data_IF_720785296677
#
_entry.id   IF_720785296677
#
_cell.length_a   1.000
_cell.length_b   1.000
_cell.length_c   1.000
_cell.angle_alpha   90.00
_cell.angle_beta   90.00
_cell.angle_gamma   90.00
#
_symmetry.space_group_name_H-M   'P 1'
#
loop_
_entity.id
_entity.type
_entity.pdbx_description
1 polymer ?
#
# COMPACT_ATOMS: atom_id res chain seq x y z
N UNK A 1 -24.56 -91.04 -16.14
CA UNK A 1 -26.03 -90.69 -16.38
C UNK A 1 -25.82 -89.22 -16.05
N UNK A 2 -25.58 -88.48 -17.75
CA UNK A 2 -26.70 -87.36 -18.34
C UNK A 2 -27.10 -86.27 -17.15
N UNK A 3 -26.93 -84.84 -17.56
CA UNK A 3 -26.97 -84.32 -18.84
C UNK A 3 -26.17 -82.76 -18.38
N UNK A 4 -25.83 -81.99 -19.16
CA UNK A 4 -25.83 -80.69 -20.14
C UNK A 4 -25.99 -79.92 -19.20
N UNK A 5 -25.82 -78.85 -19.52
CA UNK A 5 -26.05 -77.84 -20.26
C UNK A 5 -25.31 -76.04 -19.71
N UNK A 6 -24.77 -76.13 -21.07
CA UNK A 6 -24.92 -74.76 -21.86
C UNK A 6 -24.48 -73.02 -21.30
N UNK A 7 -23.17 -72.95 -22.05
CA UNK A 7 -22.83 -71.30 -21.75
C UNK A 7 -24.13 -70.34 -22.39
N UNK A 8 -23.78 -69.27 -21.62
CA UNK A 8 -24.42 -67.98 -22.06
C UNK A 8 -23.41 -67.12 -21.81
N UNK A 9 -22.93 -66.25 -23.30
CA UNK A 9 -22.17 -65.35 -23.25
C UNK A 9 -22.93 -64.12 -22.73
N UNK A 10 -22.55 -63.24 -21.68
CA UNK A 10 -22.61 -61.78 -21.23
C UNK A 10 -21.56 -60.69 -21.51
N UNK A 11 -21.49 -60.12 -22.35
CA UNK A 11 -21.48 -58.86 -22.84
C UNK A 11 -20.46 -58.05 -21.84
N UNK A 12 -19.40 -57.84 -21.97
CA UNK A 12 -18.67 -57.05 -20.95
C UNK A 12 -18.67 -56.12 -21.55
N UNK A 13 -19.89 -54.72 -21.17
CA UNK A 13 -19.35 -53.30 -22.00
C UNK A 13 -18.17 -52.66 -21.68
N UNK A 14 -16.89 -52.66 -22.60
CA UNK A 14 -16.25 -51.48 -22.13
C UNK A 14 -16.71 -50.17 -21.99
N UNK A 15 -16.87 -49.96 -21.07
CA UNK A 15 -17.29 -48.50 -20.61
C UNK A 15 -16.01 -47.43 -20.79
N UNK A 16 -16.17 -47.01 -21.75
CA UNK A 16 -15.25 -46.07 -22.82
C UNK A 16 -14.41 -44.86 -21.57
N UNK A 17 -13.27 -45.09 -21.25
CA UNK A 17 -12.70 -44.26 -20.43
C UNK A 17 -12.14 -42.93 -20.79
N UNK A 18 -12.99 -43.07 -22.02
CA UNK A 18 -12.44 -41.76 -22.64
C UNK A 18 -13.09 -40.41 -22.57
N UNK A 19 -14.05 -40.22 -21.58
CA UNK A 19 -14.74 -38.93 -21.43
C UNK A 19 -14.47 -38.56 -20.08
N UNK A 20 -13.72 -39.26 -19.20
CA UNK A 20 -13.87 -38.35 -18.19
C UNK A 20 -12.12 -37.05 -18.04
N UNK A 21 -11.66 -37.20 -19.49
CA UNK A 21 -10.55 -36.37 -19.03
C UNK A 21 -10.86 -35.00 -19.87
N UNK A 22 -12.22 -34.41 -20.44
CA UNK A 22 -12.64 -33.10 -20.61
C UNK A 22 -13.14 -32.45 -20.05
N UNK A 23 -13.07 -32.15 -18.71
CA UNK A 23 -13.50 -31.05 -17.73
C UNK A 23 -12.42 -31.12 -16.88
N UNK A 24 -11.26 -30.24 -17.32
CA UNK A 24 -11.24 -29.41 -15.97
C UNK A 24 -9.46 -28.74 -16.28
N UNK A 25 -9.74 -28.04 -17.52
CA UNK A 25 -9.18 -27.00 -18.12
C UNK A 25 -10.28 -25.49 -17.64
N UNK A 26 -10.44 -25.28 -16.60
CA UNK A 26 -11.05 -24.07 -16.07
C UNK A 26 -10.03 -23.37 -16.02
N UNK A 27 -9.39 -22.43 -16.89
CA UNK A 27 -8.26 -21.98 -16.35
C UNK A 27 -8.85 -20.93 -15.69
N UNK A 28 -8.19 -20.63 -14.42
CA UNK A 28 -8.59 -19.63 -13.66
C UNK A 28 -7.97 -18.35 -13.77
N UNK A 29 -8.39 -18.02 -14.73
CA UNK A 29 -8.04 -16.47 -15.24
C UNK A 29 -8.07 -15.66 -14.22
N UNK A 30 -7.18 -15.45 -12.99
CA UNK A 30 -7.39 -14.98 -11.83
C UNK A 30 -6.42 -13.50 -13.03
N UNK A 31 -7.61 -12.48 -12.98
CA UNK A 31 -7.26 -11.36 -13.72
C UNK A 31 -6.80 -10.54 -12.59
N UNK A 32 -4.78 -10.73 -12.62
CA UNK A 32 -4.49 -9.60 -11.28
C UNK A 32 -5.13 -7.98 -11.80
N UNK A 33 -6.41 -7.80 -11.33
CA UNK A 33 -6.75 -6.41 -10.93
C UNK A 33 -5.30 -5.65 -10.63
N UNK A 34 -4.59 -4.94 -11.31
CA UNK A 34 -3.64 -4.14 -11.20
C UNK A 34 -4.24 -3.09 -10.28
N UNK A 35 -3.73 -3.02 -9.17
CA UNK A 35 -4.21 -1.94 -8.52
C UNK A 35 -4.12 -0.54 -8.77
N UNK A 36 -4.62 0.02 -9.35
CA UNK A 36 -4.27 1.37 -10.19
C UNK A 36 -3.73 2.49 -9.13
N UNK A 37 -2.77 2.48 -8.79
CA UNK A 37 -2.07 3.51 -7.47
C UNK A 37 -2.04 4.64 -7.85
N UNK A 38 -2.58 5.26 -9.41
CA UNK A 38 -2.93 6.80 -9.64
C UNK A 38 -4.50 6.68 -9.68
N UNK A 39 -5.17 7.58 -9.31
CA UNK A 39 -6.75 7.87 -9.81
C UNK A 39 -7.20 7.83 -11.26
N UNK A 40 -8.12 6.91 -10.98
CA UNK A 40 -8.52 6.58 -12.58
C UNK A 40 -9.55 7.71 -13.67
N UNK A 41 -9.40 9.12 -13.06
CA UNK A 41 -10.08 10.24 -13.88
C UNK A 41 -9.33 11.21 -13.38
N UNK A 42 -8.81 12.09 -14.40
CA UNK A 42 -8.25 13.44 -14.48
C UNK A 42 -8.30 14.47 -13.50
N UNK A 43 -10.13 14.05 -13.17
CA UNK A 43 -10.34 14.92 -11.62
C UNK A 43 -9.47 14.40 -10.10
N UNK A 44 -9.94 13.18 -10.19
CA UNK A 44 -9.42 12.37 -9.00
C UNK A 44 -7.80 12.58 -9.15
N UNK A 45 -7.17 12.60 -10.12
CA UNK A 45 -5.68 13.27 -10.14
C UNK A 45 -5.58 14.36 -10.08
N UNK A 46 -6.49 15.27 -9.81
CA UNK A 46 -6.10 17.02 -9.77
C UNK A 46 -6.68 17.08 -8.36
N UNK A 47 -7.99 16.24 -8.10
CA UNK A 47 -8.29 16.34 -6.51
C UNK A 47 -7.23 15.75 -5.64
N UNK A 48 -6.21 14.39 -5.73
CA UNK A 48 -5.78 13.92 -5.07
C UNK A 48 -4.34 14.84 -4.71
N UNK A 49 -3.88 15.85 -5.89
CA UNK A 49 -2.59 16.35 -6.00
C UNK A 49 -3.39 17.70 -4.79
N UNK A 50 -3.96 18.46 -5.26
CA UNK A 50 -4.72 18.97 -4.71
C UNK A 50 -5.02 18.91 -2.76
N UNK A 51 -5.35 18.16 -2.74
CA UNK A 51 -5.13 17.47 -1.01
C UNK A 51 -3.94 17.14 -0.23
N UNK A 52 -3.34 16.66 -1.18
CA UNK A 52 -1.83 16.36 -0.76
C UNK A 52 -0.93 17.99 -0.51
N UNK A 53 -1.07 18.84 -1.55
CA UNK A 53 -1.08 20.17 -1.59
C UNK A 53 -1.33 21.03 -0.11
N UNK A 54 -2.48 20.76 0.15
CA UNK A 54 -3.34 21.28 1.28
C UNK A 54 -2.56 20.64 2.64
N UNK A 55 -2.66 19.40 2.77
CA UNK A 55 -1.93 18.61 4.31
C UNK A 55 -0.59 18.98 4.23
N UNK A 56 0.45 18.99 2.89
CA UNK A 56 1.35 19.48 3.16
C UNK A 56 1.42 20.83 3.15
N UNK A 57 0.75 22.08 2.74
CA UNK A 57 0.57 23.32 3.50
C UNK A 57 -0.05 23.44 5.59
N UNK A 58 -0.66 22.67 5.73
CA UNK A 58 -1.15 22.42 6.99
C UNK A 58 0.41 21.83 7.78
N UNK A 59 1.25 20.58 7.44
CA UNK A 59 2.03 20.20 7.98
C UNK A 59 3.04 20.94 7.96
N UNK A 60 4.11 21.84 6.92
CA UNK A 60 4.53 23.89 7.30
C UNK A 60 3.73 24.30 8.27
N UNK A 61 3.03 24.84 8.68
CA UNK A 61 2.27 25.74 8.94
C UNK A 61 2.55 25.27 10.79
N UNK A 62 2.41 23.73 10.96
CA UNK A 62 2.87 23.13 12.57
C UNK A 62 4.44 23.00 12.92
N UNK A 63 5.16 22.91 11.44
CA UNK A 63 6.32 22.78 12.00
C UNK A 63 7.30 23.87 10.50
N UNK A 64 7.51 24.98 10.83
CA UNK A 64 7.91 25.77 9.67
C UNK A 64 9.22 25.09 9.19
N UNK A 65 10.17 24.36 9.78
CA UNK A 65 11.32 23.48 9.77
C UNK A 65 11.28 22.92 8.47
N UNK A 66 10.01 21.41 8.58
CA UNK A 66 9.96 20.83 7.75
C UNK A 66 9.93 21.35 6.07
N UNK A 67 9.48 22.55 5.93
CA UNK A 67 10.03 22.92 4.82
C UNK A 67 11.32 22.86 3.83
N UNK A 68 12.44 23.51 4.95
CA UNK A 68 13.82 23.20 4.76
C UNK A 68 14.08 21.76 4.40
N UNK A 69 13.99 20.82 5.28
CA UNK A 69 13.86 19.49 5.04
C UNK A 69 13.86 18.83 4.28
N UNK A 70 11.86 19.01 3.60
CA UNK A 70 11.72 18.51 2.28
C UNK A 70 12.86 19.40 0.90
N UNK A 71 12.77 20.68 1.17
CA UNK A 71 13.44 21.64 -0.06
C UNK A 71 15.11 20.48 -0.32
N UNK A 72 15.61 19.83 0.65
CA UNK A 72 16.84 19.75 0.65
C UNK A 72 16.50 18.26 0.59
N UNK A 73 15.64 17.62 0.90
CA UNK A 73 15.35 16.22 0.23
C UNK A 73 15.45 15.56 -0.99
N UNK A 74 15.85 14.39 -1.32
CA UNK A 74 16.08 13.70 -2.77
C UNK A 74 14.64 13.99 -3.13
N UNK A 75 13.31 13.54 -2.56
CA UNK A 75 12.16 13.50 -2.62
C UNK A 75 10.83 13.00 -1.66
N UNK A 76 10.03 13.65 -1.68
CA UNK A 76 9.42 13.49 -0.63
C UNK A 76 7.38 12.38 -0.86
N UNK A 77 7.21 11.76 -0.62
CA UNK A 77 5.89 11.49 -0.93
C UNK A 77 5.17 12.19 0.77
N UNK A 78 3.82 12.46 0.14
CA UNK A 78 2.61 12.72 0.80
C UNK A 78 1.65 12.14 0.66
N UNK A 79 1.04 11.54 2.06
CA UNK A 79 -0.15 11.25 2.22
C UNK A 79 -1.00 11.57 2.70
N UNK A 80 -2.18 12.64 2.34
CA UNK A 80 -2.93 13.33 2.91
C UNK A 80 -3.64 12.60 3.96
N UNK A 81 -4.40 11.42 3.50
CA UNK A 81 -4.98 10.84 4.89
C UNK A 81 -4.69 9.16 4.60
N UNK A 82 -4.56 8.60 5.45
CA UNK A 82 -3.99 7.21 5.94
C UNK A 82 -5.39 7.06 6.76
N UNK A 83 -5.88 5.56 6.25
CA UNK A 83 -7.24 5.30 7.19
C UNK A 83 -6.56 4.28 8.03
N UNK A 84 -6.57 4.46 9.37
CA UNK A 84 -6.74 2.99 9.78
C UNK A 84 -8.02 2.14 10.26
N UNK A 85 -7.97 1.36 10.09
CA UNK A 85 -9.46 0.37 10.51
C UNK A 85 -8.98 -1.29 10.92
N UNK A 86 -10.44 -1.51 11.99
CA UNK A 86 -9.65 -2.70 12.16
C UNK A 86 -11.53 -3.40 12.53
N UNK A 87 -11.77 -4.75 12.44
CA UNK A 87 -12.52 -5.59 12.79
C UNK A 87 -11.78 -6.94 13.15
N UNK A 88 -11.42 -7.25 13.35
CA UNK A 88 -10.42 -8.36 13.74
C UNK A 88 -9.19 -8.41 13.43
N UNK A 89 -8.70 -7.75 11.88
CA UNK A 89 -7.66 -7.67 11.08
C UNK A 89 -7.47 -6.18 11.21
N UNK A 90 -6.61 -5.50 11.74
CA UNK A 90 -6.08 -3.98 11.43
C UNK A 90 -5.11 -4.21 10.05
N UNK A 91 -5.58 -2.55 9.67
CA UNK A 91 -4.85 -2.72 8.37
C UNK A 91 -4.93 -0.93 8.40
N UNK A 92 -3.70 -0.49 7.27
CA UNK A 92 -4.21 0.94 7.25
C UNK A 92 -3.86 1.47 5.35
N UNK A 93 -4.80 2.17 4.90
CA UNK A 93 -4.78 2.01 3.21
C UNK A 93 -4.22 4.15 3.20
N UNK A 94 -3.59 4.51 2.18
CA UNK A 94 -4.41 5.13 2.07
C UNK A 94 -3.11 5.66 0.28
N UNK A 95 -3.70 6.88 -0.08
CA UNK A 95 -3.52 7.05 -1.65
C UNK A 95 -2.90 9.09 -1.04
N UNK A 96 -1.46 8.88 -2.04
CA UNK A 96 -0.47 9.64 -1.99
C UNK A 96 0.14 10.23 -3.00
N UNK A 97 0.94 11.21 -3.19
CA UNK A 97 1.62 11.84 -4.33
C UNK A 97 2.74 11.82 -4.05
N UNK A 98 3.93 11.74 -4.89
CA UNK A 98 5.73 11.66 -4.30
C UNK A 98 6.14 13.27 -5.46
N UNK A 99 7.26 13.83 -5.07
CA UNK A 99 7.65 14.86 -5.45
C UNK A 99 9.42 14.21 -5.61
N UNK A 100 9.85 14.78 -6.38
CA UNK A 100 11.53 14.77 -6.33
C UNK A 100 12.11 15.79 -6.66
N UNK A 101 13.03 16.43 -5.73
CA UNK A 101 13.39 18.12 -5.88
C UNK A 101 12.01 18.92 -5.65
N UNK A 102 10.80 18.57 -5.16
CA UNK A 102 10.43 20.09 -5.49
C UNK A 102 8.64 19.21 -6.67
N UNK A 103 9.43 18.20 -7.39
CA UNK A 103 8.33 18.33 -8.46
C UNK A 103 7.42 16.91 -8.51
N UNK A 104 6.45 17.24 -8.60
CA UNK A 104 5.07 16.17 -8.57
C UNK A 104 6.04 15.28 -9.93
N UNK A 105 5.90 14.02 -9.09
CA UNK A 105 6.21 12.73 -9.94
C UNK A 105 5.77 11.70 -10.08
N UNK A 106 4.35 11.58 -9.95
CA UNK A 106 3.55 10.45 -9.50
C UNK A 106 2.93 10.32 -8.27
N UNK A 107 1.90 9.48 -8.66
CA UNK A 107 1.18 8.94 -7.64
C UNK A 107 1.73 7.71 -6.53
N UNK A 108 1.18 7.13 -5.20
CA UNK A 108 1.73 6.02 -4.06
C UNK A 108 0.22 6.03 -3.44
N UNK A 109 0.93 4.40 -2.98
CA UNK A 109 -0.28 3.76 -2.23
C UNK A 109 0.76 3.80 -1.18
N UNK A 110 -0.10 3.34 -0.30
CA UNK A 110 0.22 3.15 1.13
C UNK A 110 -0.83 1.97 1.74
N UNK A 111 -0.34 0.73 2.23
CA UNK A 111 -1.15 -0.29 2.46
C UNK A 111 -0.33 -0.99 3.58
N UNK A 112 -1.07 -1.23 4.54
CA UNK A 112 0.02 -1.55 5.83
C UNK A 112 -1.14 -2.82 6.69
N UNK A 113 -0.69 -4.35 6.75
CA UNK A 113 -1.46 -5.20 7.69
C UNK A 113 -0.88 -5.05 8.72
N UNK A 114 -1.76 -5.39 10.19
CA UNK A 114 -1.53 -5.31 11.59
C UNK A 114 -2.43 -6.58 12.01
N UNK A 115 -1.67 -7.45 12.74
CA UNK A 115 -2.31 -8.26 13.92
C UNK A 115 -2.53 -7.63 14.86
N UNK A 116 -3.77 -7.34 15.43
CA UNK A 116 -3.91 -6.80 16.79
C UNK A 116 -5.63 -6.25 16.56
N UNK A 117 -6.26 -5.84 17.98
CA UNK A 117 -7.51 -5.46 18.56
C UNK A 117 -7.33 -4.10 18.54
N UNK A 118 -7.26 -3.28 17.53
CA UNK A 118 -7.82 -1.71 17.73
C UNK A 118 -9.13 -1.34 17.31
N UNK A 119 -9.78 -1.12 18.48
CA UNK A 119 -11.04 -0.69 18.19
C UNK A 119 -11.09 0.77 17.70
N UNK A 120 -11.71 1.04 16.66
CA UNK A 120 -11.95 2.34 16.21
C UNK A 120 -11.08 2.52 14.66
N UNK A 121 -11.87 3.17 14.08
CA UNK A 121 -10.95 4.09 12.66
C UNK A 121 -10.48 5.38 13.25
N UNK A 122 -9.28 5.76 12.65
CA UNK A 122 -8.56 6.65 12.58
C UNK A 122 -7.84 7.19 11.39
N UNK A 123 -8.14 8.35 11.32
CA UNK A 123 -6.95 9.09 10.32
C UNK A 123 -5.78 9.84 10.46
N UNK A 124 -4.73 9.41 9.98
CA UNK A 124 -4.06 10.54 10.03
C UNK A 124 -3.20 10.84 8.55
N UNK A 125 -2.80 12.30 8.50
CA UNK A 125 -1.38 12.68 7.60
C UNK A 125 -0.23 11.72 7.27
N UNK A 126 0.38 11.09 6.77
CA UNK A 126 1.75 10.60 6.64
C UNK A 126 2.42 11.37 5.42
N UNK A 127 3.70 12.04 6.10
CA UNK A 127 4.97 13.24 5.17
C UNK A 127 6.36 12.11 5.02
N UNK A 128 6.48 11.07 4.22
CA UNK A 128 7.47 10.25 3.91
C UNK A 128 9.22 11.56 3.51
N UNK A 129 10.18 11.55 3.92
CA UNK A 129 10.94 12.32 3.30
C UNK A 129 12.41 11.39 3.10
N UNK A 130 12.93 11.73 1.72
CA UNK A 130 13.47 10.81 1.99
C UNK A 130 15.25 11.65 1.23
N UNK A 131 16.25 10.76 2.14
CA UNK A 131 17.42 11.50 2.17
C UNK A 131 18.71 11.54 1.15
N UNK A 132 18.12 9.89 0.22
CA UNK A 132 18.96 9.38 -0.55
C UNK A 132 18.37 8.86 -1.83
N UNK A 133 19.07 8.87 -2.62
CA UNK A 133 18.96 8.31 -3.93
C UNK A 133 18.72 6.84 -3.92
N UNK A 134 19.39 5.83 -3.01
CA UNK A 134 18.73 4.86 -2.28
C UNK A 134 17.50 4.48 -1.83
N UNK A 135 17.19 5.53 -1.51
CA UNK A 135 15.76 5.14 -0.46
C UNK A 135 14.46 5.26 -1.20
N UNK A 136 14.91 6.73 -2.18
CA UNK A 136 13.78 7.35 -2.70
C UNK A 136 13.71 6.07 -4.06
N UNK A 137 14.47 5.53 -4.48
CA UNK A 137 14.48 4.41 -5.48
C UNK A 137 13.83 3.10 -5.21
N UNK A 138 14.34 2.69 -3.71
CA UNK A 138 13.04 1.75 -2.90
C UNK A 138 11.92 1.73 -2.74
N UNK A 139 11.61 3.06 -2.48
CA UNK A 139 9.96 3.62 -2.23
C UNK A 139 9.46 2.86 -3.78
N UNK A 140 9.78 3.73 -4.85
CA UNK A 140 9.72 3.47 -6.16
C UNK A 140 9.19 2.50 -6.66
N UNK A 141 10.34 1.35 -5.59
CA UNK A 141 10.35 0.15 -6.87
C UNK A 141 9.34 -1.52 -5.70
N UNK A 142 8.87 -0.56 -4.61
CA UNK A 142 8.11 -1.19 -3.69
C UNK A 142 9.16 -2.33 -2.68
N UNK A 143 10.15 -1.79 -3.12
CA UNK A 143 11.50 -2.39 -2.09
C UNK A 143 11.26 -2.23 -1.12
N UNK A 144 10.94 -0.67 -0.51
CA UNK A 144 10.93 -0.56 0.79
C UNK A 144 10.01 -0.68 2.31
N UNK A 145 10.09 -0.95 3.01
CA UNK A 145 9.22 -1.50 4.11
C UNK A 145 10.40 -1.09 5.30
N UNK A 146 9.53 -0.64 6.68
CA UNK A 146 9.17 0.00 7.98
C UNK A 146 9.64 -1.11 8.83
N UNK A 147 11.04 -1.15 9.65
CA UNK A 147 10.87 -1.97 10.63
C UNK A 147 9.45 -2.29 11.31
N UNK A 148 9.44 -3.44 11.98
CA UNK A 148 7.85 -4.02 12.40
C UNK A 148 7.37 -2.82 14.04
N UNK A 149 8.52 -2.54 14.30
CA UNK A 149 8.17 -1.23 15.72
C UNK A 149 8.23 0.57 14.91
N UNK A 150 8.66 0.38 13.89
CA UNK A 150 8.63 1.99 13.52
C UNK A 150 7.41 2.87 13.77
N UNK A 151 7.73 3.74 14.42
CA UNK A 151 6.44 4.91 14.62
C UNK A 151 7.21 6.22 13.68
N UNK A 152 6.10 6.34 13.09
CA UNK A 152 6.07 7.73 12.74
C UNK A 152 6.24 9.11 13.58
N UNK A 153 6.89 10.31 13.50
CA UNK A 153 7.41 11.12 14.50
C UNK A 153 6.03 12.26 14.12
N UNK A 154 5.66 12.53 15.51
CA UNK A 154 4.42 13.44 15.73
C UNK A 154 4.82 14.89 15.10
N UNK A 155 4.18 15.48 14.38
CA UNK A 155 4.41 16.34 13.09
C UNK A 155 4.18 18.06 14.61
N UNK A 156 5.36 18.89 15.30
CA UNK A 156 5.78 19.89 16.10
C UNK A 156 6.39 20.22 15.32
N UNK A 157 6.57 21.95 16.02
CA UNK A 157 7.27 22.90 15.55
C UNK A 157 9.14 21.94 16.63
N UNK A 158 9.31 22.42 15.01
CA UNK A 158 11.23 21.89 15.33
C UNK A 158 11.08 20.21 14.60
N UNK A 159 10.14 19.77 14.96
CA UNK A 159 10.43 18.44 14.09
C UNK A 159 11.26 18.53 12.77
N UNK A 160 11.17 18.71 11.77
CA UNK A 160 11.47 18.90 10.44
C UNK A 160 13.47 19.34 10.94
N UNK A 161 13.54 20.55 12.32
CA UNK A 161 14.96 20.26 12.09
C UNK A 161 15.94 19.20 12.84
N UNK A 162 15.00 18.36 13.68
CA UNK A 162 15.11 17.55 14.18
C UNK A 162 15.48 16.14 13.55
N UNK A 163 14.85 15.95 12.49
CA UNK A 163 14.85 14.81 11.87
C UNK A 163 15.60 13.60 11.89
N UNK A 164 15.32 12.54 12.33
CA UNK A 164 16.14 11.51 12.35
C UNK A 164 15.62 10.27 11.29
N UNK A 165 16.86 10.16 10.42
CA UNK A 165 17.25 9.48 9.24
C UNK A 165 17.11 8.02 9.61
N UNK A 166 16.39 7.15 9.66
CA UNK A 166 16.61 5.98 9.88
C UNK A 166 16.63 5.18 8.71
N UNK A 167 17.93 4.34 7.86
CA UNK A 167 17.53 4.01 6.46
C UNK A 167 17.61 4.90 5.03
N UNK A 168 18.02 6.36 5.61
CA UNK A 168 17.92 7.35 4.77
C UNK A 168 16.24 8.08 4.46
N UNK A 169 15.23 8.01 5.54
CA UNK A 169 13.98 7.74 5.59
C UNK A 169 14.01 8.39 7.15
N UNK A 170 13.21 9.64 6.84
CA UNK A 170 11.99 9.95 7.92
C UNK A 170 10.97 10.34 7.52
N UNK A 171 9.83 10.01 8.71
CA UNK A 171 8.36 9.60 8.51
C UNK A 171 7.78 10.94 9.86
N UNK A 172 7.06 11.42 9.03
CA UNK A 172 5.93 12.62 9.82
C UNK A 172 4.40 12.21 10.03
N UNK A 173 3.92 12.42 11.08
CA UNK A 173 2.51 11.93 11.38
C UNK A 173 1.91 13.18 12.23
N UNK A 174 0.68 13.45 11.78
CA UNK A 174 -0.61 14.12 12.02
C UNK A 174 -1.30 14.28 11.88
N UNK A 175 -2.59 14.06 13.01
CA UNK A 175 -4.14 13.63 12.23
C UNK A 175 -5.21 14.93 11.13
N UNK A 176 -5.88 14.89 10.86
CA UNK A 176 -6.47 15.32 9.62
C UNK A 176 -6.88 16.83 10.10
N UNK A 177 -6.77 16.82 11.63
CA UNK A 177 -6.92 18.39 12.24
C UNK A 177 -6.09 19.11 12.00
N UNK A 178 -5.07 18.44 12.04
CA UNK A 178 -3.49 19.42 11.94
C UNK A 178 -2.49 18.41 13.68
N UNK A 179 -3.49 18.32 14.34
CA UNK A 179 -2.78 18.27 15.64
C UNK A 179 -2.05 17.36 15.13
N UNK A 180 -1.03 17.08 16.56
CA UNK A 180 0.40 16.23 16.56
C UNK A 180 -0.55 15.26 16.91
N UNK A 181 0.38 14.04 15.48
CA UNK A 181 0.19 12.19 16.13
C UNK A 181 0.97 11.51 15.93
N UNK A 182 1.28 10.79 16.80
CA UNK A 182 2.55 9.53 16.34
C UNK A 182 1.74 7.79 16.17
N UNK A 183 2.16 7.45 15.02
CA UNK A 183 1.31 6.56 14.64
C UNK A 183 2.41 5.09 14.25
N UNK A 184 1.77 4.23 14.72
CA UNK A 184 2.64 3.64 14.39
C UNK A 184 2.89 2.96 12.51
N UNK A 185 3.56 2.96 11.91
CA UNK A 185 4.05 2.64 10.20
C UNK A 185 4.69 1.30 10.63
N UNK A 186 5.20 0.29 10.93
CA UNK A 186 5.90 -0.73 10.97
C UNK A 186 5.01 -1.75 10.06
N UNK A 187 5.58 -2.48 9.02
CA UNK A 187 5.34 -3.59 7.97
C UNK A 187 4.39 -2.72 7.01
N UNK A 188 4.37 -1.12 6.64
CA UNK A 188 4.14 -0.70 5.48
C UNK A 188 4.84 -0.96 4.11
N UNK A 189 3.63 -1.09 3.23
CA UNK A 189 4.40 -1.65 2.06
C UNK A 189 3.64 -0.42 0.83
N UNK A 190 4.90 -0.02 0.40
CA UNK A 190 4.04 1.44 -0.91
C UNK A 190 3.92 0.36 -2.38
N UNK A 191 3.44 1.35 -3.17
CA UNK A 191 3.65 1.34 -4.62
C UNK A 191 3.91 2.49 -4.84
N UNK A 192 3.87 2.35 -6.62
CA UNK A 192 4.61 3.61 -7.34
C UNK A 192 3.78 3.96 -8.67
N UNK A 193 3.43 4.82 -9.20
CA UNK A 193 2.97 5.43 -10.46
C UNK A 193 3.61 6.06 -10.93
N UNK A 194 4.44 6.35 -11.89
CA UNK A 194 4.75 7.90 -12.65
C UNK A 194 3.42 8.39 -13.32
N UNK A 195 3.52 9.57 -13.32
CA UNK A 195 2.73 10.49 -14.02
C UNK A 195 2.35 9.93 -15.33
#
# INVERSE_FOLDING_TARGET
MVAHGRAESGNEREVSMGRLFAITTCVVSIALAACNTAPKSEQGKADKRDEAAVALAKAERNDPTLSTLLRDAKGYAVFPTVGKGAAGIGGAYGKGVLYEAGVFTGYCDLTQTSIGLQLGGQSYTEIICFSTEDSLTRFKTGQFAFDAQATGVALKSGAGANAKFSDGVAVFTMDEAGLMFEASIGGQKFSYQAK
#
